data_IF_054660011439
#
_entry.id   IF_054660011439
#
_cell.length_a   1.000
_cell.length_b   1.000
_cell.length_c   1.000
_cell.angle_alpha   90.00
_cell.angle_beta   90.00
_cell.angle_gamma   90.00
#
_symmetry.space_group_name_H-M   'P 1'
#
loop_
_entity.id
_entity.type
_entity.pdbx_description
1 polymer ?
#
# COMPACT_ATOMS: atom_id res chain seq x y z
N UNK A 1 10.34 -22.99 -7.86
CA UNK A 1 11.74 -23.17 -9.07
C UNK A 1 12.83 -23.01 -8.01
N UNK A 2 13.10 -22.69 -6.30
CA UNK A 2 14.15 -23.57 -5.54
C UNK A 2 14.55 -24.77 -5.75
N UNK A 3 13.18 -25.78 -5.05
CA UNK A 3 13.38 -27.00 -5.62
C UNK A 3 13.78 -27.58 -6.63
N UNK A 4 13.55 -27.06 -7.42
CA UNK A 4 14.01 -27.72 -8.93
C UNK A 4 15.69 -27.23 -9.24
N UNK A 5 15.65 -26.28 -8.83
CA UNK A 5 17.29 -25.95 -9.05
C UNK A 5 18.53 -26.72 -8.12
N UNK A 6 17.49 -26.92 -7.37
CA UNK A 6 18.29 -28.13 -5.78
C UNK A 6 18.34 -29.48 -6.37
N UNK A 7 17.37 -29.85 -7.17
CA UNK A 7 17.27 -31.30 -7.46
C UNK A 7 18.21 -31.15 -8.65
N UNK A 8 18.38 -30.33 -9.39
CA UNK A 8 19.45 -30.37 -10.79
C UNK A 8 20.69 -30.68 -10.40
N UNK A 9 21.14 -29.76 -8.61
CA UNK A 9 22.32 -29.57 -8.52
C UNK A 9 22.96 -30.97 -7.66
N UNK A 10 22.13 -31.45 -7.27
CA UNK A 10 21.99 -32.80 -6.19
C UNK A 10 21.09 -33.81 -6.66
N UNK A 11 20.70 -33.59 -7.55
CA UNK A 11 19.89 -35.07 -8.14
C UNK A 11 19.00 -35.58 -7.38
N UNK A 12 18.65 -34.81 -6.32
CA UNK A 12 17.23 -35.06 -4.85
C UNK A 12 16.75 -34.61 -5.27
N UNK A 13 15.17 -34.99 -5.05
CA UNK A 13 13.94 -34.43 -5.06
C UNK A 13 13.43 -33.94 -3.41
N UNK A 14 12.76 -33.29 -2.89
CA UNK A 14 11.81 -33.05 -1.55
C UNK A 14 10.35 -32.73 -1.42
N UNK A 15 10.11 -32.50 -0.29
CA UNK A 15 8.91 -32.45 0.07
C UNK A 15 8.53 -30.87 0.72
N UNK A 16 7.82 -30.19 0.09
CA UNK A 16 7.37 -28.57 0.24
C UNK A 16 6.66 -28.38 1.16
N UNK A 17 6.63 -27.87 2.28
CA UNK A 17 5.70 -27.59 3.02
C UNK A 17 5.41 -26.35 3.19
N UNK A 18 3.87 -25.81 2.54
CA UNK A 18 3.68 -24.68 2.22
C UNK A 18 2.67 -24.35 2.78
N UNK A 19 2.49 -23.20 3.80
CA UNK A 19 1.10 -22.96 4.24
C UNK A 19 1.42 -20.70 3.63
N UNK A 20 -0.62 -21.14 3.15
CA UNK A 20 -0.47 -19.80 2.71
C UNK A 20 -0.48 -18.59 3.58
N UNK A 21 -0.45 -19.08 4.93
CA UNK A 21 -0.40 -17.94 6.23
C UNK A 21 0.94 -17.46 5.94
N UNK A 22 2.22 -18.47 5.70
CA UNK A 22 3.35 -17.73 6.15
C UNK A 22 3.80 -16.86 4.72
N UNK A 23 3.62 -17.26 3.29
CA UNK A 23 3.56 -16.61 2.67
C UNK A 23 3.05 -15.19 2.50
N UNK A 24 1.95 -15.31 2.98
CA UNK A 24 0.97 -13.88 3.13
C UNK A 24 1.77 -13.25 4.46
N UNK A 25 2.26 -13.77 5.50
CA UNK A 25 3.27 -12.75 6.34
C UNK A 25 4.05 -12.09 5.87
N UNK A 26 4.98 -13.50 5.13
CA UNK A 26 6.06 -12.72 4.33
C UNK A 26 5.82 -11.35 3.66
N UNK A 27 5.06 -11.48 2.94
CA UNK A 27 4.61 -9.83 2.46
C UNK A 27 3.77 -9.18 2.75
N UNK A 28 3.60 -9.13 3.94
CA UNK A 28 3.72 -8.07 4.87
C UNK A 28 4.86 -7.68 5.73
N UNK A 29 6.03 -7.54 5.07
CA UNK A 29 7.20 -7.29 5.99
C UNK A 29 7.12 -6.04 6.61
N UNK A 30 6.92 -5.38 5.84
CA UNK A 30 6.99 -4.23 6.20
C UNK A 30 6.12 -3.37 7.56
N UNK A 31 4.69 -3.85 7.52
CA UNK A 31 3.97 -3.55 8.43
C UNK A 31 3.85 -4.39 9.57
N UNK A 32 4.86 -5.46 9.68
CA UNK A 32 5.05 -6.39 10.79
C UNK A 32 6.54 -5.90 11.59
N UNK A 33 7.56 -5.29 10.25
CA UNK A 33 8.62 -4.72 11.26
C UNK A 33 7.88 -3.53 11.87
N UNK A 34 7.43 -2.83 11.94
CA UNK A 34 6.92 -1.47 12.01
C UNK A 34 6.00 -1.88 13.94
N UNK A 35 5.27 -2.63 13.41
CA UNK A 35 4.25 -3.38 14.54
C UNK A 35 5.49 -3.86 15.54
N UNK A 36 6.41 -4.99 15.43
CA UNK A 36 7.44 -5.28 15.97
C UNK A 36 8.25 -4.00 16.44
N UNK A 37 8.63 -3.16 16.39
CA UNK A 37 9.61 -2.40 16.20
C UNK A 37 8.75 -0.90 17.43
N UNK A 38 7.53 -0.65 17.08
CA UNK A 38 6.59 0.68 17.94
C UNK A 38 5.39 0.03 18.84
N UNK A 39 5.06 -1.17 18.51
CA UNK A 39 3.49 -1.29 18.92
C UNK A 39 2.65 -1.21 18.19
N UNK A 40 2.49 -0.38 16.82
CA UNK A 40 1.66 0.34 15.87
C UNK A 40 0.88 -0.44 15.74
N UNK A 41 -0.30 -0.60 15.72
CA UNK A 41 -1.07 -1.82 14.81
C UNK A 41 -1.39 -1.60 13.45
N UNK A 42 -1.31 -2.01 12.74
CA UNK A 42 -1.03 -1.79 11.10
C UNK A 42 -3.34 -1.77 11.09
N UNK A 43 -3.49 -1.18 10.12
CA UNK A 43 -4.82 -1.16 9.35
C UNK A 43 -5.31 -0.18 8.19
N UNK A 44 -6.56 -0.41 7.60
CA UNK A 44 -7.07 0.32 6.76
C UNK A 44 -6.68 2.00 7.29
N UNK A 45 -6.30 2.65 6.65
CA UNK A 45 -6.20 4.19 6.71
C UNK A 45 -4.45 4.61 7.76
N UNK A 46 -4.29 3.85 7.55
CA UNK A 46 -2.79 3.80 8.81
C UNK A 46 -2.01 4.84 8.05
N UNK A 47 -1.76 4.28 6.77
CA UNK A 47 -0.81 4.75 6.33
C UNK A 47 -0.62 5.16 5.10
N UNK A 48 0.31 5.49 4.05
CA UNK A 48 0.17 6.50 2.65
C UNK A 48 -0.56 5.65 1.88
N UNK A 49 0.09 4.19 1.65
CA UNK A 49 -0.37 3.35 0.50
C UNK A 49 -2.02 2.41 1.34
N UNK A 50 -2.53 2.95 2.37
CA UNK A 50 -3.62 2.25 2.78
C UNK A 50 -4.78 2.83 2.92
N UNK A 51 -4.85 4.15 2.42
CA UNK A 51 -6.14 5.39 2.56
C UNK A 51 -5.49 6.46 3.83
N UNK A 52 -4.64 6.38 3.95
CA UNK A 52 -4.78 7.50 5.43
C UNK A 52 -4.94 8.89 4.57
N UNK A 53 -4.43 9.46 3.46
CA UNK A 53 -4.27 10.54 3.08
C UNK A 53 -4.73 10.93 1.43
N UNK A 54 -5.99 11.79 1.00
CA UNK A 54 -6.45 12.21 0.10
C UNK A 54 -5.96 12.10 -1.26
N UNK A 55 -4.85 12.17 -0.92
CA UNK A 55 -3.67 11.48 -2.28
C UNK A 55 -3.32 10.43 -2.77
N UNK A 56 -3.93 9.06 -1.87
CA UNK A 56 -4.09 7.87 -2.37
C UNK A 56 -4.88 7.20 -1.76
N UNK A 57 -6.76 7.21 -2.24
CA UNK A 57 -8.04 6.42 -1.93
C UNK A 57 -8.90 6.60 -3.35
N UNK A 58 -9.68 5.92 -2.42
CA UNK A 58 -10.79 5.71 -3.25
C UNK A 58 -12.20 6.00 -3.41
N UNK A 59 -12.44 6.75 -4.22
CA UNK A 59 -13.47 8.24 -4.55
C UNK A 59 -14.86 7.58 -4.95
N UNK A 60 -15.56 7.53 -4.30
CA UNK A 60 -17.40 7.66 -5.14
C UNK A 60 -17.44 8.63 -6.24
N UNK A 61 -17.95 9.10 -7.03
CA UNK A 61 -18.55 9.86 -8.52
C UNK A 61 -19.34 10.13 -8.03
N UNK A 62 -20.20 11.47 -8.98
CA UNK A 62 -21.73 11.99 -8.59
C UNK A 62 -22.44 10.91 -9.31
N UNK A 63 -21.80 9.84 -10.41
CA UNK A 63 -22.61 8.74 -11.32
C UNK A 63 -22.49 7.79 -10.27
N UNK A 64 -22.18 7.46 -9.10
CA UNK A 64 -22.18 6.24 -8.19
C UNK A 64 -20.85 5.53 -8.72
N UNK A 65 -20.09 5.59 -9.82
CA UNK A 65 -18.88 4.91 -10.12
C UNK A 65 -17.98 5.25 -9.02
N UNK A 66 -16.81 4.50 -9.26
CA UNK A 66 -15.63 4.80 -8.28
C UNK A 66 -14.00 5.34 -9.08
N UNK A 67 -13.34 6.30 -8.56
CA UNK A 67 -12.03 6.70 -8.93
C UNK A 67 -10.99 6.47 -8.05
N UNK A 68 -10.37 5.69 -8.32
CA UNK A 68 -8.98 5.38 -7.25
C UNK A 68 -7.74 6.61 -7.82
N UNK A 69 -7.22 7.42 -7.02
CA UNK A 69 -6.26 7.83 -6.66
C UNK A 69 -5.02 7.46 -5.91
N UNK A 70 -3.83 8.29 -7.07
CA UNK A 70 -3.03 7.48 -6.09
C UNK A 70 -1.29 8.80 -6.31
N UNK A 71 -1.75 9.86 -6.59
CA UNK A 71 -1.19 10.67 -6.56
C UNK A 71 0.01 11.23 -5.38
N UNK A 72 0.89 10.09 -4.75
CA UNK A 72 1.62 10.41 -3.73
C UNK A 72 2.87 11.57 -4.19
N UNK A 73 3.37 11.47 -5.48
CA UNK A 73 4.24 12.48 -5.80
C UNK A 73 3.92 13.92 -5.73
N UNK A 74 4.08 15.09 -4.90
CA UNK A 74 3.50 16.10 -4.54
C UNK A 74 3.21 16.97 -6.32
N UNK A 75 4.32 17.04 -7.19
CA UNK A 75 3.92 17.25 -8.77
C UNK A 75 2.33 16.44 -8.63
N UNK A 76 2.26 15.40 -8.81
CA UNK A 76 0.92 14.98 -9.61
C UNK A 76 0.18 15.18 -8.19
N UNK A 77 0.16 15.32 -7.06
CA UNK A 77 -1.24 16.00 -6.39
C UNK A 77 -1.65 17.29 -6.61
N UNK A 78 -0.60 18.34 -6.80
CA UNK A 78 -0.63 19.62 -7.20
C UNK A 78 -1.50 19.93 -8.93
N UNK A 79 -1.12 18.93 -9.07
CA UNK A 79 -1.74 18.91 -10.70
C UNK A 79 -3.58 18.52 -10.78
N UNK A 80 -3.57 17.24 -9.84
CA UNK A 80 -4.86 17.05 -9.45
C UNK A 80 -5.83 17.92 -8.67
N UNK A 81 -5.27 18.50 -7.84
CA UNK A 81 -5.71 19.89 -7.57
C UNK A 81 -6.45 20.75 -8.08
N UNK A 82 -5.47 21.37 -8.76
CA UNK A 82 -5.35 22.59 -9.89
C UNK A 82 -6.30 21.98 -11.39
N UNK A 83 -6.48 20.82 -11.71
CA UNK A 83 -7.36 20.26 -12.52
C UNK A 83 -8.87 20.00 -12.02
N UNK A 84 -9.31 20.07 -10.30
CA UNK A 84 -10.33 19.76 -9.63
C UNK A 84 -10.48 21.07 -9.61
N UNK A 85 -10.00 22.47 -9.25
CA UNK A 85 -10.28 23.51 -8.84
C UNK A 85 -9.86 23.53 -7.32
N UNK A 86 -8.92 22.80 -6.84
CA UNK A 86 -9.05 22.34 -5.18
C UNK A 86 -7.40 22.86 -4.99
N UNK A 87 -7.25 23.75 -5.67
CA UNK A 87 -5.35 24.40 -4.99
C UNK A 87 -5.03 24.83 -3.95
N UNK A 88 -6.60 25.39 -3.26
CA UNK A 88 -6.37 25.48 -1.98
C UNK A 88 -6.27 24.21 -0.58
N UNK A 89 -5.60 22.69 -1.24
CA UNK A 89 -5.05 21.59 -0.79
C UNK A 89 -3.57 21.33 -1.51
N UNK A 90 -3.11 22.17 -2.43
CA UNK A 90 -2.26 21.81 -2.97
C UNK A 90 -1.08 20.95 -2.19
N UNK A 91 -0.42 22.20 -1.40
CA UNK A 91 0.29 21.74 0.03
C UNK A 91 -0.06 21.42 1.29
N UNK A 92 -1.50 20.47 1.16
CA UNK A 92 -1.72 19.68 2.46
C UNK A 92 -1.69 18.85 2.00
N UNK A 93 -1.01 17.70 1.27
CA UNK A 93 -1.30 16.60 0.84
C UNK A 93 -1.05 15.62 1.87
N UNK A 94 0.22 16.13 3.14
CA UNK A 94 -0.26 14.88 4.07
C UNK A 94 -0.16 15.60 5.30
N UNK A 95 -0.89 16.34 5.91
CA UNK A 95 -1.66 16.82 6.40
C UNK A 95 -2.92 16.50 7.11
N UNK A 96 -2.50 15.95 8.70
CA UNK A 96 -3.34 15.07 9.03
C UNK A 96 -4.99 15.51 9.30
N UNK A 97 -4.64 17.02 9.72
CA UNK A 97 -5.75 17.79 10.33
C UNK A 97 -6.47 18.00 8.94
N UNK A 98 -6.28 17.67 7.77
CA UNK A 98 -7.05 18.35 6.63
C UNK A 98 -7.21 17.14 5.93
N UNK A 99 -7.14 15.68 6.62
CA UNK A 99 -7.47 14.07 6.25
C UNK A 99 -8.79 14.36 6.79
N UNK A 100 -10.63 14.68 6.09
CA UNK A 100 -11.59 14.74 7.03
C UNK A 100 -12.34 15.14 5.85
#
# INVERSE_FOLDING_TARGET
MAALLRRERTGEGGYLDVAIADGAFGLMSLYVDEYLATGTEPGPGHYILTGRYACYEVYTCGDGRHLAVGAIEPRFWRNLCGALGLERYADAQTDDERQG
#
